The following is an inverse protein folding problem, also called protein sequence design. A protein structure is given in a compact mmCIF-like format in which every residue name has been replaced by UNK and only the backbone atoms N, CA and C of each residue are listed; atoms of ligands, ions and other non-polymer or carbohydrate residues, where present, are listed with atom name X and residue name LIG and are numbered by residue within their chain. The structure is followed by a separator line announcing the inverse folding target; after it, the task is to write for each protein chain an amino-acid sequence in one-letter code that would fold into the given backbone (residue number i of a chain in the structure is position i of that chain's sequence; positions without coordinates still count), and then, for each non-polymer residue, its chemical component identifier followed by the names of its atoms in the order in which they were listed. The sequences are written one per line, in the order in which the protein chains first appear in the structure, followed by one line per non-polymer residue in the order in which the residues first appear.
data_IF_827489785776
#
_entry.id   IF_827489785776
#
_cell.length_a   1.000
_cell.length_b   1.000
_cell.length_c   1.000
_cell.angle_alpha   90.00
_cell.angle_beta   90.00
_cell.angle_gamma   90.00
#
_symmetry.space_group_name_H-M   'P 1'
#
loop_
_entity.id
_entity.type
_entity.pdbx_description
1 polymer ?
#
# COMPACT_ATOMS: atom_id res chain seq x y z
N UNK A 1 -0.39 4.99 11.14
CA UNK A 1 0.88 5.67 10.35
C UNK A 1 1.38 6.59 11.29
N UNK A 2 2.33 6.98 12.00
CA UNK A 2 3.15 7.96 13.06
C UNK A 2 4.50 7.77 12.34
N UNK A 3 5.20 7.49 11.43
CA UNK A 3 6.24 7.96 10.79
C UNK A 3 6.26 9.31 10.29
N UNK A 4 7.41 9.65 9.81
CA UNK A 4 7.76 11.27 8.82
C UNK A 4 8.22 10.79 7.31
N UNK A 5 8.49 10.29 6.53
CA UNK A 5 8.45 9.31 5.36
C UNK A 5 7.68 10.12 4.54
N UNK A 6 6.46 9.47 4.41
CA UNK A 6 5.51 9.96 3.71
C UNK A 6 4.98 11.38 4.22
N UNK A 7 4.16 12.41 3.42
CA UNK A 7 3.47 13.31 3.71
C UNK A 7 2.09 13.24 4.97
N UNK A 8 2.17 14.57 5.54
CA UNK A 8 1.24 14.82 6.79
C UNK A 8 -0.20 13.88 7.09
N UNK A 9 -0.34 14.29 5.29
CA UNK A 9 -1.65 13.28 4.85
C UNK A 9 -1.89 11.70 5.43
N UNK A 10 -0.92 10.61 5.36
CA UNK A 10 -0.89 9.72 5.63
C UNK A 10 -0.79 9.84 7.41
N UNK A 11 -0.67 10.36 7.87
CA UNK A 11 -0.90 10.07 9.46
C UNK A 11 -1.67 9.51 10.12
N UNK A 12 -1.67 9.31 10.84
CA UNK A 12 -3.08 8.61 11.68
C UNK A 12 -3.90 7.70 10.71
N UNK A 13 -3.63 6.89 10.02
CA UNK A 13 -3.80 5.80 9.15
C UNK A 13 -3.24 4.63 9.14
N UNK A 14 -3.69 4.07 8.29
CA UNK A 14 -3.54 2.05 8.54
C UNK A 14 -3.06 1.58 6.38
N UNK A 15 -2.32 1.26 6.27
CA UNK A 15 -1.65 0.52 5.26
C UNK A 15 -2.05 -0.58 5.07
N UNK A 16 -3.02 -0.56 4.27
CA UNK A 16 -3.45 -2.50 3.93
C UNK A 16 -2.98 -2.91 2.38
N UNK A 17 -2.55 -4.27 2.30
CA UNK A 17 -2.33 -4.74 1.26
C UNK A 17 -3.47 -5.55 0.51
N UNK A 18 -3.70 -5.27 -0.70
CA UNK A 18 -4.50 -6.18 -1.36
C UNK A 18 -4.17 -7.07 -2.19
N UNK A 19 -3.85 -8.19 -1.71
CA UNK A 19 -3.05 -9.51 -2.46
C UNK A 19 -3.88 -9.70 -3.52
N UNK A 20 -5.04 -9.62 -4.00
CA UNK A 20 -5.81 -9.81 -5.30
C UNK A 20 -7.09 -10.90 -5.31
N UNK A 21 -7.73 -10.71 -6.08
CA UNK A 21 -9.19 -11.53 -6.02
C UNK A 21 -8.38 -13.29 -6.86
N UNK A 22 -8.85 -14.14 -6.21
CA UNK A 22 -8.45 -15.63 -6.78
C UNK A 22 -9.84 -16.31 -7.34
N UNK A 23 -10.95 -15.60 -6.78
CA UNK A 23 -12.42 -16.00 -7.03
C UNK A 23 -13.63 -15.00 -7.90
N UNK A 24 -13.24 -14.42 -8.87
CA UNK A 24 -13.85 -13.15 -9.29
C UNK A 24 -13.69 -13.49 -10.85
N UNK A 25 -14.88 -13.28 -11.33
CA UNK A 25 -14.82 -12.90 -13.25
C UNK A 25 -14.04 -11.83 -13.42
N UNK A 26 -13.80 -10.45 -12.79
CA UNK A 26 -12.74 -9.28 -13.21
C UNK A 26 -11.69 -9.68 -11.96
N UNK A 27 -10.61 -8.86 -12.49
CA UNK A 27 -9.83 -8.89 -11.38
C UNK A 27 -9.85 -7.39 -10.82
N UNK A 28 -9.90 -8.01 -9.13
CA UNK A 28 -9.50 -6.69 -8.09
C UNK A 28 -8.60 -6.82 -6.90
N UNK A 29 -8.41 -5.74 -6.06
CA UNK A 29 -7.41 -5.56 -5.16
C UNK A 29 -5.77 -5.56 -5.92
N UNK A 30 -5.02 -6.10 -5.87
CA UNK A 30 -3.43 -5.63 -5.98
C UNK A 30 -2.95 -4.82 -5.89
N UNK A 31 -2.84 -4.19 -4.74
CA UNK A 31 -2.57 -2.74 -4.59
C UNK A 31 -2.70 -2.49 -3.02
N UNK A 32 -2.09 -1.55 -2.70
CA UNK A 32 -1.90 -1.22 -0.94
C UNK A 32 -2.95 0.22 -0.92
N UNK A 33 -3.69 -0.11 -0.09
CA UNK A 33 -4.77 1.07 0.11
C UNK A 33 -4.03 2.12 1.45
N UNK A 34 -4.20 3.05 1.46
CA UNK A 34 -4.21 3.89 2.88
C UNK A 34 -5.75 4.04 3.10
N UNK A 35 -5.86 3.77 4.99
CA UNK A 35 -7.11 3.83 5.07
C UNK A 35 -6.80 5.40 6.27
N UNK A 36 -7.43 6.16 6.34
CA UNK A 36 -7.29 7.10 7.14
C UNK A 36 -8.57 7.07 8.60
N UNK A 37 -7.81 6.94 9.73
CA UNK A 37 -8.90 7.14 10.71
C UNK A 37 -9.12 7.71 11.70
N UNK A 38 -9.78 7.87 12.53
CA UNK A 38 -10.32 8.99 13.34
C UNK A 38 -11.02 8.45 14.61
N UNK A 39 -10.80 8.66 16.00
CA UNK A 39 -11.05 7.90 16.87
C UNK A 39 -11.34 6.12 16.71
N UNK A 40 -10.61 5.71 16.11
CA UNK A 40 -10.52 4.43 16.20
C UNK A 40 -11.81 4.02 14.80
N UNK A 41 -12.15 4.47 14.38
CA UNK A 41 -13.04 3.97 13.20
C UNK A 41 -12.35 4.83 11.67
N UNK A 42 -12.71 4.07 10.63
CA UNK A 42 -12.42 3.83 9.07
C UNK A 42 -12.88 5.14 8.90
N UNK A 43 -12.66 6.44 8.76
CA UNK A 43 -13.01 7.57 7.93
C UNK A 43 -13.36 7.34 6.29
N UNK A 44 -11.95 7.52 5.86
CA UNK A 44 -12.44 7.33 4.09
C UNK A 44 -11.04 6.22 3.74
N UNK A 45 -11.02 5.85 2.52
CA UNK A 45 -10.01 5.07 1.90
C UNK A 45 -9.44 5.61 0.88
N UNK A 46 -8.30 5.24 0.40
CA UNK A 46 -7.22 6.16 -0.76
C UNK A 46 -6.49 5.03 -1.06
N UNK A 47 -6.04 4.58 -2.67
CA UNK A 47 -5.11 4.20 -2.92
C UNK A 47 -4.06 4.91 -3.02
N UNK A 48 -2.97 3.88 -2.31
CA UNK A 48 -1.59 4.39 -1.79
C UNK A 48 -0.27 4.36 -2.90
N UNK A 49 -0.64 2.59 -3.48
CA UNK A 49 0.26 2.52 -4.02
C UNK A 49 -0.62 0.81 -4.89
N UNK A 50 -0.57 1.45 -6.86
CA UNK A 50 -1.09 0.01 -7.69
C UNK A 50 -0.03 0.01 -8.69
N UNK A 51 -0.73 -1.03 -9.49
CA UNK A 51 0.15 -0.93 -10.92
C UNK A 51 0.60 -2.40 -11.17
N UNK A 52 0.58 -3.20 -10.13
CA UNK A 52 0.76 -4.74 -9.64
C UNK A 52 -0.57 -5.74 -11.17
N UNK A 53 -1.75 -5.07 -11.14
CA UNK A 53 -2.53 -5.46 -11.96
C UNK A 53 -2.70 -4.48 -13.14
N UNK A 54 -2.67 -4.87 -14.18
CA UNK A 54 -2.78 -4.27 -16.03
C UNK A 54 -3.68 -5.07 -16.79
N UNK A 55 -4.80 -4.45 -16.75
CA UNK A 55 -6.35 -5.65 -17.37
C UNK A 55 -6.08 -6.54 -16.10
N UNK A 56 -6.68 -7.76 -16.37
CA UNK A 56 -6.45 -8.88 -16.15
C UNK A 56 -5.36 -9.65 -15.81
N UNK A 57 -4.41 -9.05 -16.04
CA UNK A 57 -3.04 -9.63 -15.86
C UNK A 57 -2.39 -8.98 -14.65
N UNK A 58 -1.84 -9.57 -13.79
CA UNK A 58 -1.00 -9.82 -12.32
C UNK A 58 0.08 -9.92 -12.44
N UNK A 59 1.36 -8.96 -12.33
CA UNK A 59 2.76 -9.61 -12.04
C UNK A 59 2.94 -9.86 -11.45
N UNK A 60 3.04 -9.07 -10.03
CA UNK A 60 2.73 -9.51 -8.44
C UNK A 60 1.81 -9.32 -8.09
N UNK A 61 1.72 -10.06 -6.59
CA UNK A 61 0.65 -9.86 -5.49
C UNK A 61 1.03 -9.32 -3.99
N UNK A 62 0.83 -8.08 -3.84
CA UNK A 62 1.40 -7.71 -2.32
C UNK A 62 1.09 -7.51 -1.56
N UNK A 63 1.45 -8.51 -0.36
CA UNK A 63 1.39 -9.49 0.77
C UNK A 63 1.14 -8.60 2.58
N UNK A 64 2.25 -7.80 2.34
CA UNK A 64 2.47 -7.38 3.97
C UNK A 64 3.21 -6.13 3.71
N UNK A 65 2.86 -5.05 4.23
CA UNK A 65 3.41 -3.99 4.46
C UNK A 65 3.28 -3.67 5.98
N UNK A 66 5.39 -3.26 5.73
CA UNK A 66 6.06 -3.09 7.35
C UNK A 66 6.70 -1.76 7.06
N UNK A 67 6.04 -1.08 8.42
CA UNK A 67 6.70 0.35 8.42
C UNK A 67 8.06 0.30 9.67
N UNK A 68 9.22 1.00 8.74
CA UNK A 68 10.16 0.67 9.76
C UNK A 68 10.45 1.77 10.39
N UNK A 69 11.32 2.32 11.10
CA UNK A 69 11.62 3.39 12.13
C UNK A 69 12.17 4.37 11.57
N UNK A 70 12.21 4.35 10.30
CA UNK A 70 12.87 5.56 9.76
C UNK A 70 11.38 5.97 9.35
N UNK A 71 10.10 5.99 8.93
CA UNK A 71 8.77 5.70 8.35
C UNK A 71 8.80 5.28 7.15
N UNK A 72 9.78 4.46 6.73
CA UNK A 72 9.58 4.07 5.23
C UNK A 72 9.36 2.80 5.22
N UNK A 73 8.74 2.31 4.34
CA UNK A 73 7.84 0.82 4.56
C UNK A 73 8.31 -0.40 3.70
N UNK A 74 8.53 -1.01 4.11
CA UNK A 74 8.68 -2.66 3.42
C UNK A 74 7.60 -2.81 2.82
N UNK A 75 7.07 -3.88 1.69
CA UNK A 75 6.09 -4.16 0.99
C UNK A 75 6.53 -5.97 0.55
N UNK A 76 6.19 -7.17 0.93
CA UNK A 76 6.48 -8.18 0.64
C UNK A 76 5.84 -8.82 -0.98
N UNK A 77 6.03 -9.20 -1.45
CA UNK A 77 5.13 -9.67 -2.37
C UNK A 77 5.73 -10.93 -3.46
N UNK A 78 5.01 -12.57 -2.81
CA UNK A 78 5.14 -13.58 -2.55
C UNK A 78 5.21 -14.13 -4.26
N UNK A 79 4.01 -13.95 -4.87
CA UNK A 79 3.99 -13.87 -6.63
C UNK A 79 5.41 -13.37 -7.19
N UNK A 80 6.09 -12.31 -7.02
CA UNK A 80 7.30 -12.20 -7.67
C UNK A 80 8.33 -12.49 -7.16
N UNK A 81 8.41 -12.64 -5.97
CA UNK A 81 9.35 -13.61 -4.73
C UNK A 81 10.32 -12.22 -4.74
N UNK A 82 9.48 -10.59 -4.12
CA UNK A 82 10.20 -8.95 -4.47
C UNK A 82 10.38 -8.89 -2.85
N UNK A 83 11.03 -8.20 -2.43
CA UNK A 83 10.61 -7.17 -1.26
C UNK A 83 11.10 -5.55 -1.92
N UNK A 84 9.59 -4.75 -1.83
CA UNK A 84 9.85 -3.11 -1.92
C UNK A 84 10.34 -2.66 -0.74
N UNK A 85 11.04 -1.70 -0.78
CA UNK A 85 11.61 -0.31 -0.12
C UNK A 85 10.53 0.90 -0.83
N UNK A 86 9.41 1.77 -0.23
CA UNK A 86 8.96 2.65 -0.67
C UNK A 86 9.09 3.65 0.45
N UNK A 87 9.98 4.74 -0.31
CA UNK A 87 10.09 6.03 0.56
C UNK A 87 9.75 6.96 -0.72
N UNK A 88 9.62 8.03 0.63
CA UNK A 88 8.85 9.48 -0.52
C UNK A 88 9.93 10.79 -0.42
N UNK A 89 10.56 11.11 -1.51
CA UNK A 89 11.52 12.06 -1.85
C UNK A 89 10.71 13.61 -2.36
N UNK A 90 10.64 14.38 -1.32
CA UNK A 90 9.90 15.94 -1.71
C UNK A 90 10.58 16.29 -2.76
N UNK A 91 10.55 16.36 -3.97
CA UNK A 91 10.94 16.78 -4.85
C UNK A 91 10.27 18.11 -5.25
N UNK A 92 10.69 19.21 -4.19
CA UNK A 92 10.43 20.83 -4.47
C UNK A 92 11.56 20.98 -5.29
N UNK A 93 11.53 21.24 -6.93
CA UNK A 93 11.99 22.04 -7.21
C UNK A 93 11.34 23.51 -6.92
#
# INVERSE_FOLDING_TARGET
YDGTMFPDHYKNGIFVAQHGSWNRSSKVGYKVLFMKTSDGLIESSEVFIDGWLEGETSWGAPAAPLVLKDGSMLISDDRSNQIFKVTYKNTKN
#
